data_IF_100936512553
#
_entry.id   IF_100936512553
#
_cell.length_a   1.000
_cell.length_b   1.000
_cell.length_c   1.000
_cell.angle_alpha   90.00
_cell.angle_beta   90.00
_cell.angle_gamma   90.00
#
_symmetry.space_group_name_H-M   'P 1'
#
loop_
_entity.id
_entity.type
_entity.pdbx_description
1 polymer ?
#
# COMPACT_ATOMS: atom_id res chain seq x y z
N UNK A 1 14.17 -39.46 23.89
CA UNK A 1 14.09 -38.49 24.38
C UNK A 1 13.29 -38.63 24.71
N UNK A 2 13.95 -38.69 25.15
CA UNK A 2 12.95 -38.35 25.52
C UNK A 2 12.22 -37.65 25.17
N UNK A 3 11.73 -37.37 25.31
CA UNK A 3 11.16 -36.17 25.72
C UNK A 3 11.07 -35.43 26.23
N UNK A 4 11.12 -35.74 26.14
CA UNK A 4 11.32 -35.10 26.29
C UNK A 4 11.12 -34.38 27.62
N UNK A 5 11.44 -34.70 27.50
CA UNK A 5 11.43 -33.48 28.39
C UNK A 5 12.07 -32.48 28.69
N UNK A 6 12.63 -32.44 27.53
CA UNK A 6 13.02 -30.96 27.32
C UNK A 6 11.87 -30.09 27.83
N UNK A 7 11.72 -29.10 28.25
CA UNK A 7 11.45 -28.12 28.34
C UNK A 7 10.73 -26.86 27.08
N UNK A 8 9.68 -26.74 26.35
CA UNK A 8 9.02 -26.35 25.48
C UNK A 8 10.45 -24.64 25.21
N UNK A 9 10.68 -24.29 26.48
CA UNK A 9 11.64 -22.65 26.00
C UNK A 9 13.04 -23.19 25.56
N UNK A 10 13.66 -24.32 25.91
CA UNK A 10 14.39 -25.06 25.59
C UNK A 10 14.96 -25.66 24.01
N UNK A 11 13.30 -26.26 24.00
CA UNK A 11 13.40 -26.54 22.19
C UNK A 11 12.63 -25.43 21.77
N UNK A 12 12.93 -23.87 21.79
CA UNK A 12 12.60 -22.71 20.96
C UNK A 12 13.25 -21.97 21.60
N UNK A 13 14.55 -21.73 21.25
CA UNK A 13 15.29 -20.78 21.28
C UNK A 13 14.20 -19.29 21.81
N UNK A 14 14.50 -18.87 23.06
CA UNK A 14 14.14 -17.77 23.77
C UNK A 14 14.86 -16.53 23.81
N UNK A 15 14.29 -15.57 22.85
CA UNK A 15 15.01 -14.42 22.42
C UNK A 15 14.56 -13.07 23.33
N UNK A 16 13.61 -13.25 24.23
CA UNK A 16 13.16 -12.35 24.75
C UNK A 16 13.21 -11.28 25.95
N UNK A 17 14.91 -11.85 26.09
CA UNK A 17 15.61 -11.16 27.21
C UNK A 17 16.42 -10.07 25.90
N UNK A 18 16.37 -10.10 24.54
CA UNK A 18 17.29 -9.34 24.21
C UNK A 18 16.68 -7.87 23.57
N UNK A 19 16.03 -7.38 22.69
CA UNK A 19 15.89 -6.44 22.29
C UNK A 19 14.19 -6.24 22.02
N UNK A 20 13.14 -6.20 23.12
CA UNK A 20 12.31 -5.93 23.05
C UNK A 20 10.99 -5.67 21.92
N UNK A 21 11.88 -4.78 21.02
CA UNK A 21 11.09 -4.16 19.46
C UNK A 21 11.22 -5.38 18.61
N UNK A 22 11.80 -6.41 18.86
CA UNK A 22 11.94 -7.36 17.79
C UNK A 22 10.64 -8.77 18.89
N UNK A 23 10.14 -8.55 19.18
CA UNK A 23 9.39 -9.83 20.13
C UNK A 23 8.25 -10.21 19.42
N UNK A 24 8.35 -10.94 17.96
CA UNK A 24 7.29 -11.15 17.30
C UNK A 24 5.84 -11.16 18.23
N UNK A 25 5.79 -12.08 19.35
CA UNK A 25 4.17 -12.33 19.39
C UNK A 25 3.61 -10.54 19.49
N UNK A 26 4.44 -9.61 20.26
CA UNK A 26 3.50 -8.22 20.44
C UNK A 26 3.60 -7.40 18.93
N UNK A 27 4.19 -8.12 18.34
CA UNK A 27 4.62 -7.28 16.79
C UNK A 27 3.39 -7.96 16.07
N UNK A 28 3.20 -9.13 16.07
CA UNK A 28 2.15 -9.52 15.25
C UNK A 28 0.79 -9.58 15.86
N UNK A 29 0.32 -9.63 16.86
CA UNK A 29 -0.60 -8.54 17.52
C UNK A 29 -1.14 -7.09 17.40
N UNK A 30 -0.04 -6.25 17.31
CA UNK A 30 -0.38 -5.09 16.84
C UNK A 30 -0.57 -5.33 15.39
N UNK A 31 0.41 -6.33 14.30
CA UNK A 31 -0.14 -6.07 13.02
C UNK A 31 -1.86 -6.70 12.40
N UNK A 32 -1.72 -7.71 13.51
CA UNK A 32 -2.96 -8.13 13.30
C UNK A 32 -4.40 -7.14 13.69
N UNK A 33 -4.20 -6.43 15.04
CA UNK A 33 -5.05 -5.50 14.96
C UNK A 33 -5.40 -3.91 14.01
N UNK A 34 -4.07 -4.19 13.32
CA UNK A 34 -3.83 -2.92 12.24
C UNK A 34 -4.89 -3.39 10.94
N UNK A 35 -4.72 -4.50 10.45
CA UNK A 35 -5.32 -5.31 9.43
C UNK A 35 -6.92 -5.26 9.68
N UNK A 36 -7.04 -5.95 10.72
CA UNK A 36 -8.81 -6.14 11.11
C UNK A 36 -9.27 -4.72 11.47
N UNK A 37 -8.85 -3.07 11.43
CA UNK A 37 -9.26 -2.23 11.70
C UNK A 37 -9.32 -1.76 10.06
N UNK A 38 -8.35 -2.30 9.10
CA UNK A 38 -8.50 -1.33 7.43
C UNK A 38 -9.54 -2.62 7.27
N UNK A 39 -10.29 -3.49 7.71
CA UNK A 39 -10.94 -4.46 6.90
C UNK A 39 -12.32 -3.51 7.49
N UNK A 40 -12.57 -3.82 8.76
CA UNK A 40 -13.68 -3.70 9.14
C UNK A 40 -14.12 -2.32 8.87
N UNK A 41 -13.26 -1.30 9.21
CA UNK A 41 -13.17 0.39 9.50
C UNK A 41 -13.01 1.50 7.87
N UNK A 42 -12.38 0.84 7.05
CA UNK A 42 -12.05 1.29 5.57
C UNK A 42 -12.24 0.70 4.65
N UNK A 43 -12.85 -0.77 5.01
CA UNK A 43 -13.09 -1.88 3.92
C UNK A 43 -12.58 -1.98 2.94
N UNK A 44 -11.02 -1.97 2.78
CA UNK A 44 -10.44 -2.09 2.14
C UNK A 44 -9.01 -3.28 2.25
N UNK A 45 -8.30 -3.65 1.41
CA UNK A 45 -7.64 -5.11 1.45
C UNK A 45 -6.28 -4.73 2.25
N UNK A 46 -5.17 -5.07 2.70
CA UNK A 46 -4.51 -4.64 3.36
C UNK A 46 -3.34 -4.71 2.01
N UNK A 47 -3.68 -5.36 1.12
CA UNK A 47 -2.50 -5.04 -0.46
C UNK A 47 -3.11 -3.83 -0.91
N UNK A 48 -4.24 -3.33 -0.82
CA UNK A 48 -4.67 -2.02 -1.31
C UNK A 48 -4.35 -0.87 -0.68
N UNK A 49 -4.15 -1.10 0.67
CA UNK A 49 -3.90 0.03 1.93
C UNK A 49 -2.06 0.10 1.50
N UNK A 50 -1.16 -1.05 1.34
CA UNK A 50 0.16 -0.90 0.78
C UNK A 50 0.82 0.07 -0.36
N UNK A 51 -0.59 -0.05 -1.71
CA UNK A 51 -0.80 0.60 -2.47
C UNK A 51 -0.61 1.79 -2.41
N UNK A 52 -1.47 2.40 -0.95
CA UNK A 52 -2.32 4.24 -1.13
C UNK A 52 -0.62 4.83 0.05
N UNK A 53 0.12 3.34 0.72
CA UNK A 53 0.92 3.85 1.05
C UNK A 53 2.04 4.18 0.29
N UNK A 54 2.11 3.40 -0.68
CA UNK A 54 3.24 3.77 -2.10
C UNK A 54 2.98 5.32 -2.68
N UNK A 55 1.94 5.38 -2.84
CA UNK A 55 1.59 6.43 -3.34
C UNK A 55 1.09 7.75 -2.91
N UNK A 56 1.58 7.87 -1.47
CA UNK A 56 1.26 8.84 -0.60
C UNK A 56 1.95 10.56 -1.14
N UNK A 57 3.39 9.81 -1.32
CA UNK A 57 4.15 10.98 -1.28
C UNK A 57 4.11 11.52 -2.79
N UNK A 58 3.43 10.62 -3.77
CA UNK A 58 3.57 10.90 -5.22
C UNK A 58 1.93 12.28 -5.27
N UNK A 59 2.54 13.28 -5.67
CA UNK A 59 1.36 13.88 -6.43
C UNK A 59 0.76 14.00 -7.94
N UNK A 60 1.13 12.77 -9.08
CA UNK A 60 0.29 11.95 -10.02
C UNK A 60 1.55 10.94 -10.00
N UNK A 61 0.57 10.14 -10.31
CA UNK A 61 0.97 8.28 -10.55
C UNK A 61 0.49 7.92 -12.09
N UNK A 62 0.66 7.51 -12.90
CA UNK A 62 0.39 6.44 -14.21
C UNK A 62 0.55 4.78 -14.01
N UNK A 63 -0.40 4.30 -14.33
CA UNK A 63 -0.09 3.13 -14.67
C UNK A 63 0.90 2.30 -14.45
N UNK A 64 1.58 2.47 -15.68
CA UNK A 64 2.89 2.21 -16.38
C UNK A 64 4.40 2.27 -15.36
N UNK A 65 3.80 3.24 -14.58
CA UNK A 65 4.89 3.52 -13.56
C UNK A 65 4.65 2.59 -12.06
N UNK A 66 3.47 2.84 -12.08
CA UNK A 66 3.64 2.01 -10.44
C UNK A 66 3.10 0.57 -10.80
N UNK A 67 3.03 0.06 -11.86
CA UNK A 67 3.27 -1.33 -12.24
C UNK A 67 4.67 -1.87 -12.63
N UNK A 68 5.65 -0.68 -12.82
CA UNK A 68 7.12 -0.70 -12.83
C UNK A 68 8.02 -0.90 -11.90
N UNK A 69 7.21 0.06 -10.98
CA UNK A 69 7.59 0.76 -9.57
C UNK A 69 7.74 -0.75 -8.85
N UNK A 70 6.31 -0.83 -8.85
CA UNK A 70 5.96 -2.20 -7.16
C UNK A 70 6.08 -3.68 -8.39
N UNK A 71 7.01 -3.74 -9.44
CA UNK A 71 6.90 -4.74 -10.38
C UNK A 71 5.67 -5.95 -9.89
N UNK A 72 5.02 -4.73 -10.70
CA UNK A 72 3.51 -5.96 -10.94
C UNK A 72 3.14 -5.57 -12.35
N UNK A 73 2.25 -6.70 -12.63
CA UNK A 73 1.61 -6.74 -13.88
C UNK A 73 0.84 -5.71 -14.09
N UNK A 74 1.03 -5.23 -15.24
CA UNK A 74 -0.12 -4.32 -15.53
C UNK A 74 -1.49 -4.49 -15.57
N UNK A 75 -1.78 -5.21 -16.29
CA UNK A 75 -3.02 -5.53 -15.74
C UNK A 75 -4.31 -5.78 -14.63
N UNK A 76 -2.83 -6.85 -13.65
CA UNK A 76 -3.27 -6.92 -12.54
C UNK A 76 -3.44 -5.90 -12.12
N UNK A 77 -2.26 -4.93 -11.38
CA UNK A 77 -2.42 -3.78 -10.53
C UNK A 77 -3.76 -2.93 -11.31
N UNK A 78 -4.36 -2.86 -12.34
CA UNK A 78 -5.27 -2.32 -12.84
C UNK A 78 -6.70 -2.59 -12.61
N UNK A 79 -6.74 -3.88 -12.62
CA UNK A 79 -7.98 -4.56 -12.62
C UNK A 79 -8.48 -4.79 -11.13
N UNK A 80 -6.98 -5.19 -10.40
CA UNK A 80 -7.25 -5.48 -8.96
C UNK A 80 -6.84 -4.48 -7.80
N UNK A 81 -6.24 -3.21 -7.83
CA UNK A 81 -6.00 -2.50 -7.37
C UNK A 81 -6.62 -1.19 -7.63
N UNK A 82 -5.97 -0.76 -8.67
CA UNK A 82 -6.48 0.82 -9.34
C UNK A 82 -7.95 0.73 -9.24
N UNK A 83 -9.00 0.35 -10.09
CA UNK A 83 -9.97 0.19 -10.59
C UNK A 83 -10.99 -0.13 -9.55
N UNK A 84 -10.75 -0.92 -8.57
CA UNK A 84 -11.49 -0.88 -7.04
C UNK A 84 -10.72 0.03 -6.24
N UNK A 85 -9.83 0.95 -5.78
CA UNK A 85 -9.63 1.85 -5.20
C UNK A 85 -10.57 3.19 -5.79
N UNK A 86 -10.53 3.31 -6.88
CA UNK A 86 -10.89 4.25 -7.97
C UNK A 86 -12.40 4.50 -7.40
N UNK A 87 -13.14 3.21 -7.49
CA UNK A 87 -14.55 3.08 -7.42
C UNK A 87 -15.06 3.56 -6.04
N UNK A 88 -13.88 2.99 -5.30
CA UNK A 88 -14.33 3.19 -3.84
C UNK A 88 -14.04 4.53 -3.52
N UNK A 89 -13.69 5.39 -4.21
CA UNK A 89 -13.10 6.93 -3.99
C UNK A 89 -11.88 6.98 -3.16
N UNK A 90 -10.79 6.15 -3.39
CA UNK A 90 -9.35 6.26 -3.05
C UNK A 90 -8.22 7.05 -3.92
N UNK A 91 -8.98 7.01 -5.36
CA UNK A 91 -8.38 6.96 -6.38
C UNK A 91 -8.94 8.07 -7.30
N UNK A 92 -8.44 8.75 -7.75
CA UNK A 92 -8.97 9.52 -8.79
C UNK A 92 -8.09 9.77 -10.21
N UNK A 93 -8.75 9.71 -11.49
CA UNK A 93 -8.33 9.80 -12.73
C UNK A 93 -8.27 10.97 -13.49
N UNK A 94 -7.34 11.80 -14.12
CA UNK A 94 -7.24 13.19 -14.43
C UNK A 94 -6.57 12.55 -15.95
N UNK A 95 -7.19 13.44 -16.63
CA UNK A 95 -7.11 13.85 -17.85
C UNK A 95 -6.47 14.94 -18.68
N UNK A 96 -5.66 14.67 -19.06
CA UNK A 96 -5.12 16.42 -19.29
C UNK A 96 -5.13 16.24 -20.86
N UNK A 97 -5.18 17.13 -21.85
CA UNK A 97 -5.19 17.49 -23.28
C UNK A 97 -4.06 17.61 -23.59
N UNK A 98 -3.28 16.88 -24.72
CA UNK A 98 -1.65 17.03 -24.72
C UNK A 98 -1.64 17.66 -25.79
N UNK A 99 -0.50 18.72 -25.41
CA UNK A 99 0.13 20.18 -26.33
C UNK A 99 0.87 19.65 -26.96
N UNK A 100 1.31 20.25 -28.22
CA UNK A 100 2.36 20.64 -29.06
C UNK A 100 3.89 20.76 -27.88
N UNK A 101 3.89 21.47 -27.07
CA UNK A 101 5.06 21.76 -26.20
C UNK A 101 5.07 20.62 -25.31
N UNK A 102 4.75 19.77 -25.10
CA UNK A 102 4.52 18.93 -23.76
C UNK A 102 6.35 18.29 -24.18
N UNK A 103 6.69 18.03 -23.15
CA UNK A 103 8.79 17.63 -23.18
C UNK A 103 8.46 16.18 -23.11
N UNK A 104 9.61 15.29 -24.09
CA UNK A 104 9.49 13.94 -24.05
C UNK A 104 9.63 13.51 -22.93
N UNK A 105 10.00 13.99 -21.79
CA UNK A 105 10.60 13.66 -20.31
C UNK A 105 9.06 13.49 -19.79
N UNK A 106 7.65 13.90 -20.17
CA UNK A 106 6.37 14.20 -19.76
C UNK A 106 5.86 12.19 -20.09
N UNK A 107 6.38 11.96 -21.32
CA UNK A 107 6.09 10.68 -21.29
C UNK A 107 6.33 9.80 -20.43
N UNK A 108 7.02 9.69 -19.75
CA UNK A 108 7.87 8.63 -18.56
C UNK A 108 6.75 8.51 -17.66
N UNK A 109 6.05 9.66 -17.47
CA UNK A 109 5.33 9.50 -16.23
C UNK A 109 3.23 9.72 -17.06
N UNK A 110 3.35 9.38 -17.92
CA UNK A 110 1.69 9.38 -18.65
C UNK A 110 1.29 8.03 -19.16
N UNK A 111 0.24 7.71 -19.44
CA UNK A 111 -0.16 7.16 -20.13
C UNK A 111 -1.46 7.87 -21.38
N UNK A 112 -0.76 7.58 -22.48
CA UNK A 112 -1.52 8.06 -23.59
C UNK A 112 -2.81 7.57 -24.57
N UNK A 113 -4.06 8.08 -24.35
CA UNK A 113 -5.04 7.62 -25.47
C UNK A 113 -5.45 8.10 -26.46
N UNK A 114 -5.43 7.53 -27.15
CA UNK A 114 -6.28 7.48 -28.99
C UNK A 114 -6.57 8.71 -28.95
N UNK A 115 -7.00 9.37 -27.91
CA UNK A 115 -7.50 11.14 -28.58
C UNK A 115 -6.40 12.12 -27.94
N UNK A 116 -5.18 11.48 -27.54
CA UNK A 116 -4.05 12.14 -27.65
C UNK A 116 -4.57 13.31 -25.75
N UNK A 117 -4.58 12.76 -24.91
CA UNK A 117 -4.85 12.60 -23.82
C UNK A 117 -3.93 12.13 -22.78
N UNK A 118 -3.50 12.83 -21.76
CA UNK A 118 -2.73 12.63 -20.57
C UNK A 118 -3.51 12.20 -19.96
N UNK A 119 -3.08 10.66 -19.28
CA UNK A 119 -3.90 10.09 -18.33
C UNK A 119 -2.94 10.36 -17.02
N UNK A 120 -3.23 10.43 -15.91
CA UNK A 120 -2.86 10.51 -14.59
C UNK A 120 -3.95 9.83 -13.57
N UNK A 121 -3.59 9.42 -12.33
CA UNK A 121 -3.77 8.86 -11.13
C UNK A 121 -3.53 9.84 -9.94
N UNK A 122 -4.21 10.25 -9.08
CA UNK A 122 -3.65 10.95 -8.35
C UNK A 122 -4.31 9.75 -6.83
N UNK A 123 -4.00 10.09 -5.42
CA UNK A 123 -4.86 9.81 -4.58
C UNK A 123 -6.06 10.79 -4.19
N UNK A 124 -6.82 10.45 -3.41
CA UNK A 124 -7.82 11.57 -3.26
C UNK A 124 -7.59 11.93 -2.16
N UNK A 125 -7.96 12.93 -1.03
CA UNK A 125 -8.41 13.16 0.50
C UNK A 125 -8.69 12.34 1.41
N UNK A 126 -9.54 11.61 0.36
CA UNK A 126 -10.23 10.49 1.62
C UNK A 126 -8.90 9.49 1.52
N UNK A 127 -8.19 9.19 0.78
CA UNK A 127 -7.16 8.16 0.76
C UNK A 127 -5.99 8.84 2.05
N UNK A 128 -6.10 10.12 1.68
CA UNK A 128 -4.36 10.54 2.81
C UNK A 128 -4.87 10.56 3.85
N UNK A 129 -6.22 10.74 4.05
CA UNK A 129 -6.65 10.64 5.38
C UNK A 129 -6.78 9.78 6.13
N UNK A 130 -6.85 8.54 5.31
CA UNK A 130 -6.91 6.94 6.01
C UNK A 130 -5.45 6.97 5.79
N UNK A 131 -4.45 6.93 5.06
CA UNK A 131 -3.21 6.70 4.94
C UNK A 131 -2.77 7.23 7.01
N UNK A 132 -2.87 8.86 6.95
CA UNK A 132 -2.93 9.42 8.51
C UNK A 132 -3.36 8.58 9.37
N UNK A 133 -4.26 8.19 9.06
CA UNK A 133 -5.27 7.47 10.23
C UNK A 133 -4.06 6.37 10.82
N UNK A 134 -3.88 5.40 9.37
CA UNK A 134 -3.48 4.58 10.02
C UNK A 134 -1.73 4.45 10.67
N UNK A 135 -1.42 5.71 10.31
CA UNK A 135 -0.24 5.93 11.08
C UNK A 135 -0.28 6.20 12.19
N UNK A 136 -1.75 6.56 12.81
CA UNK A 136 -1.54 7.40 13.91
C UNK A 136 -1.84 6.18 14.45
N UNK A 137 -2.74 4.77 14.17
CA UNK A 137 -3.25 3.63 15.07
C UNK A 137 -1.70 2.96 15.03
N UNK A 138 -0.86 2.93 14.06
CA UNK A 138 0.55 1.90 14.63
C UNK A 138 1.36 3.08 15.99
N UNK A 139 1.11 4.42 16.13
CA UNK A 139 1.80 5.11 16.77
C UNK A 139 1.42 4.66 17.83
N UNK A 140 -0.73 4.76 18.42
CA UNK A 140 -0.84 4.70 19.39
C UNK A 140 -1.04 3.01 20.02
N UNK A 141 -0.89 1.76 18.79
CA UNK A 141 -0.65 0.66 19.38
C UNK A 141 0.58 -0.03 20.42
N UNK A 142 1.46 1.37 19.94
CA UNK A 142 3.00 1.07 20.58
C UNK A 142 3.01 0.77 22.86
#
# INVERSE_FOLDING_TARGET
MPKSKVPKKRMFRDFSRQDKKYIKRNNLKRLKQMRQKVRSQWDISFSDLEFLLWGYDLQFFTIDYAAQDLEMNKANLSNRVIYPLQKAGYIYKHFDKLTPSDTYEDHLFRDETKYNYRVRYALTQKARLLVQAFYRGLESAS
#
